data_IF_779578219259
#
_entry.id   IF_779578219259
#
_cell.length_a   1.000
_cell.length_b   1.000
_cell.length_c   1.000
_cell.angle_alpha   90.00
_cell.angle_beta   90.00
_cell.angle_gamma   90.00
#
_symmetry.space_group_name_H-M   'P 1'
#
loop_
_entity.id
_entity.type
_entity.pdbx_description
1 polymer ?
#
# COMPACT_ATOMS: atom_id res chain seq x y z
N UNK A 1 -9.31 -4.70 30.76
CA UNK A 1 -9.62 -3.19 30.22
C UNK A 1 -9.43 -3.08 28.87
N UNK A 2 -9.97 -3.45 27.93
CA UNK A 2 -10.22 -3.29 26.47
C UNK A 2 -10.17 -2.40 25.96
N UNK A 3 -8.72 -1.84 25.51
CA UNK A 3 -8.09 -0.67 24.99
C UNK A 3 -9.24 -0.86 23.15
N UNK A 4 -10.33 0.03 23.75
CA UNK A 4 -11.08 0.90 22.32
C UNK A 4 -9.93 1.30 21.76
N UNK A 5 -9.61 0.30 20.55
CA UNK A 5 -8.76 0.88 19.54
C UNK A 5 -9.19 2.15 18.78
N UNK A 6 -8.81 3.68 18.60
CA UNK A 6 -8.89 4.51 18.05
C UNK A 6 -9.52 3.78 16.42
N UNK A 7 -11.02 4.43 16.15
CA UNK A 7 -11.80 4.02 14.86
C UNK A 7 -10.34 4.41 13.64
N UNK A 8 -10.06 2.92 13.11
CA UNK A 8 -9.43 3.68 12.08
C UNK A 8 -9.90 4.33 10.86
N UNK A 9 -9.43 5.60 10.77
CA UNK A 9 -9.74 7.03 9.58
C UNK A 9 -8.76 5.97 7.98
N UNK A 10 -9.62 5.71 6.98
CA UNK A 10 -8.95 6.24 5.87
C UNK A 10 -8.87 6.79 5.12
N UNK A 11 -7.28 7.26 4.35
CA UNK A 11 -6.93 8.33 3.48
C UNK A 11 -6.80 7.63 1.91
N UNK A 12 -8.15 8.29 1.28
CA UNK A 12 -8.14 7.47 -0.46
C UNK A 12 -7.57 8.87 -1.21
N UNK A 13 -5.97 8.27 -1.98
CA UNK A 13 -5.71 9.14 -2.50
C UNK A 13 -5.86 8.78 -4.31
N UNK A 14 -6.19 9.69 -4.47
CA UNK A 14 -6.37 10.12 -6.16
C UNK A 14 -4.84 9.67 -7.21
N UNK A 15 -5.14 9.44 -7.98
CA UNK A 15 -4.20 9.10 -9.31
C UNK A 15 -3.38 10.75 -9.50
N UNK A 16 -3.91 11.72 -9.53
CA UNK A 16 -3.50 13.21 -9.59
C UNK A 16 -2.98 13.34 -8.24
N UNK A 17 -3.24 12.80 -7.44
CA UNK A 17 -2.45 13.29 -5.88
C UNK A 17 -1.09 12.34 -6.02
N UNK A 18 -1.53 10.88 -6.17
CA UNK A 18 -0.23 10.29 -6.41
C UNK A 18 1.32 10.73 -7.20
N UNK A 19 0.65 11.40 -8.82
CA UNK A 19 1.42 12.02 -9.48
C UNK A 19 2.24 13.12 -8.69
N UNK A 20 1.42 14.17 -8.37
CA UNK A 20 1.81 15.29 -7.65
C UNK A 20 2.77 15.22 -6.59
N UNK A 21 2.19 13.66 -5.75
CA UNK A 21 3.54 13.32 -4.88
C UNK A 21 5.01 12.77 -5.29
N UNK A 22 5.02 12.10 -6.44
CA UNK A 22 5.91 11.68 -7.10
C UNK A 22 6.57 12.79 -7.91
N UNK A 23 5.71 14.08 -8.29
CA UNK A 23 6.68 15.03 -8.74
C UNK A 23 7.22 15.83 -8.00
N UNK A 24 6.47 15.77 -6.64
CA UNK A 24 7.84 16.69 -4.99
C UNK A 24 9.19 15.65 -4.75
N UNK A 25 8.83 14.32 -5.07
CA UNK A 25 9.90 13.37 -5.05
C UNK A 25 11.15 14.09 -6.21
N UNK A 26 10.68 13.68 -7.10
CA UNK A 26 11.69 13.82 -8.34
C UNK A 26 12.33 15.65 -8.20
N UNK A 27 11.67 16.53 -7.87
CA UNK A 27 11.82 17.56 -7.78
C UNK A 27 13.23 17.91 -6.56
N UNK A 28 12.88 17.32 -5.70
CA UNK A 28 13.99 17.00 -4.32
C UNK A 28 14.71 16.20 -4.47
N UNK A 29 14.80 14.69 -5.47
CA UNK A 29 15.58 14.20 -5.74
C UNK A 29 17.16 14.57 -6.98
N UNK A 30 16.49 15.71 -7.72
CA UNK A 30 16.98 16.48 -8.55
C UNK A 30 17.75 17.47 -7.70
N UNK A 31 17.33 18.22 -7.51
CA UNK A 31 17.38 19.12 -6.57
C UNK A 31 19.04 18.95 -5.34
N UNK A 32 18.80 17.72 -5.33
CA UNK A 32 19.95 16.87 -3.94
C UNK A 32 21.25 16.94 -4.95
N UNK A 33 21.07 16.92 -5.99
CA UNK A 33 22.07 16.54 -7.34
C UNK A 33 22.82 14.81 -7.21
N UNK A 34 21.42 14.16 -6.26
CA UNK A 34 21.92 12.40 -6.48
C UNK A 34 21.06 12.00 -7.83
N UNK A 35 21.78 11.39 -8.73
CA UNK A 35 22.04 10.47 -9.50
C UNK A 35 21.52 9.21 -9.76
N UNK A 36 20.42 8.16 -9.40
CA UNK A 36 20.37 7.00 -9.09
C UNK A 36 20.96 6.32 -10.56
N UNK A 37 21.87 5.10 -10.52
CA UNK A 37 22.23 4.76 -11.47
C UNK A 37 20.99 3.24 -11.32
N UNK A 38 20.02 2.85 -10.44
CA UNK A 38 18.96 1.85 -10.70
C UNK A 38 18.14 2.89 -9.64
N UNK A 39 16.52 2.23 -10.03
CA UNK A 39 15.69 3.06 -9.19
C UNK A 39 14.85 1.34 -8.68
N UNK A 40 15.42 1.27 -7.48
CA UNK A 40 14.25 0.12 -7.35
C UNK A 40 13.47 0.13 -6.19
N UNK A 41 12.09 -0.67 -6.80
CA UNK A 41 10.75 -0.54 -6.40
C UNK A 41 10.20 -1.48 -5.04
N UNK A 42 9.86 -1.16 -4.11
CA UNK A 42 9.57 -2.06 -3.10
C UNK A 42 8.22 -2.88 -3.06
N UNK A 43 8.00 -3.59 -3.81
CA UNK A 43 6.82 -4.38 -4.51
C UNK A 43 5.79 -4.94 -3.12
N UNK A 44 4.17 -4.69 -2.92
CA UNK A 44 3.98 -4.26 -4.46
C UNK A 44 3.47 -2.70 -4.39
N UNK A 45 3.71 -2.28 -3.72
CA UNK A 45 2.88 -0.67 -3.38
C UNK A 45 4.00 0.49 -3.55
N UNK A 46 5.47 0.26 -3.78
CA UNK A 46 6.16 1.17 -4.61
C UNK A 46 6.58 0.35 -5.72
N UNK A 47 5.92 0.10 -6.39
CA UNK A 47 6.11 -0.73 -8.28
C UNK A 47 5.75 0.52 -8.67
N UNK A 48 4.82 1.04 -8.72
CA UNK A 48 3.59 2.40 -9.36
C UNK A 48 4.40 3.53 -9.43
N UNK A 49 4.90 3.88 -7.66
CA UNK A 49 5.99 5.51 -7.71
C UNK A 49 7.25 5.17 -7.89
N UNK A 50 7.83 3.72 -8.06
CA UNK A 50 9.13 3.94 -8.75
C UNK A 50 9.05 3.93 -10.46
N UNK A 51 7.57 3.38 -10.78
CA UNK A 51 7.35 3.75 -12.63
C UNK A 51 7.73 5.33 -12.83
N UNK A 52 6.74 5.75 -11.95
CA UNK A 52 6.47 7.23 -12.63
C UNK A 52 8.33 8.04 -11.91
N UNK A 53 7.94 7.49 -10.92
CA UNK A 53 10.07 8.51 -10.54
C UNK A 53 10.70 7.64 -11.92
N UNK A 54 10.97 6.67 -12.09
CA UNK A 54 11.92 6.84 -13.32
C UNK A 54 11.71 7.55 -14.32
N UNK A 55 10.60 7.68 -14.66
CA UNK A 55 10.03 8.64 -15.93
C UNK A 55 10.85 10.09 -15.42
N UNK A 56 10.10 10.61 -14.68
CA UNK A 56 10.52 11.47 -14.48
C UNK A 56 11.75 12.05 -13.95
N UNK A 57 12.80 11.26 -13.75
CA UNK A 57 14.07 10.56 -13.77
C UNK A 57 14.68 11.08 -15.32
N UNK A 58 13.56 10.34 -15.98
CA UNK A 58 14.48 9.79 -17.19
C UNK A 58 15.44 8.55 -17.08
N UNK A 59 15.13 7.76 -15.88
CA UNK A 59 15.95 6.60 -15.73
C UNK A 59 15.31 5.74 -15.98
N UNK A 60 16.51 5.02 -16.72
CA UNK A 60 14.98 3.80 -17.44
C UNK A 60 15.59 2.19 -16.95
N UNK A 61 16.73 2.49 -15.79
CA UNK A 61 17.32 0.94 -15.03
C UNK A 61 15.82 1.03 -13.94
N UNK A 62 15.31 -0.16 -14.01
CA UNK A 62 14.27 -0.24 -12.81
C UNK A 62 14.10 -1.63 -12.22
N UNK A 63 14.07 -1.73 -11.48
CA UNK A 63 14.19 -3.10 -10.83
C UNK A 63 13.00 -3.02 -9.54
N UNK A 64 12.76 -4.50 -9.38
CA UNK A 64 12.05 -4.59 -7.59
C UNK A 64 12.17 -6.00 -6.71
N UNK A 65 12.34 -5.59 -5.17
CA UNK A 65 12.05 -6.32 -4.53
C UNK A 65 10.83 -6.67 -3.87
N UNK A 66 10.83 -8.06 -3.48
CA UNK A 66 9.28 -8.42 -2.99
C UNK A 66 9.46 -8.44 -1.74
N UNK A 67 9.27 -7.63 -0.95
CA UNK A 67 9.34 -7.86 1.14
C UNK A 67 7.26 -8.33 1.47
N UNK A 68 7.58 -9.33 2.33
CA UNK A 68 6.22 -9.67 2.60
C UNK A 68 6.66 -8.96 4.25
N UNK A 69 4.97 -8.75 5.35
CA UNK A 69 5.16 -8.48 6.18
C UNK A 69 4.27 -9.72 7.12
N UNK A 70 4.86 -10.19 7.92
CA UNK A 70 4.43 -11.62 9.32
C UNK A 70 3.45 -11.10 10.27
N UNK A 71 2.14 -11.52 10.31
CA UNK A 71 1.43 -10.97 11.48
C UNK A 71 0.91 -9.58 10.97
N UNK A 72 0.38 -8.78 12.67
CA UNK A 72 -0.21 -7.71 12.05
C UNK A 72 0.64 -6.64 11.83
N UNK A 73 -0.65 -5.52 10.74
CA UNK A 73 0.80 -4.18 10.20
C UNK A 73 1.15 -3.04 11.30
N UNK A 74 1.62 -3.81 12.23
CA UNK A 74 2.33 -2.83 13.66
C UNK A 74 3.09 -3.39 14.94
N UNK A 75 3.62 -4.75 13.97
CA UNK A 75 4.36 -5.36 14.62
C UNK A 75 6.08 -5.08 14.31
N UNK A 76 6.77 -3.99 14.68
CA UNK A 76 8.40 -4.33 14.29
C UNK A 76 8.90 -5.78 14.11
N UNK A 77 9.60 -5.83 13.39
CA UNK A 77 10.53 -6.82 13.11
C UNK A 77 9.98 -7.99 12.18
N UNK A 78 9.18 -8.06 11.42
CA UNK A 78 7.96 -9.03 10.40
C UNK A 78 8.40 -8.85 9.10
N UNK A 79 9.13 -8.23 9.02
CA UNK A 79 9.47 -8.17 7.18
C UNK A 79 10.50 -9.41 7.21
N UNK A 80 10.28 -9.36 5.52
CA UNK A 80 11.27 -10.30 4.94
C UNK A 80 11.26 -10.28 3.54
N UNK A 81 12.62 -10.17 3.01
CA UNK A 81 12.83 -10.26 1.68
C UNK A 81 11.89 -11.77 0.98
N UNK A 82 11.10 -11.73 0.41
CA UNK A 82 10.32 -12.85 -0.56
C UNK A 82 10.77 -13.06 -1.71
N UNK A 83 10.94 -11.65 -2.74
CA UNK A 83 11.80 -11.67 -4.23
C UNK A 83 12.79 -11.34 -3.83
N UNK A 84 13.84 -12.00 -4.60
CA UNK A 84 14.99 -10.66 -4.16
C UNK A 84 15.51 -9.91 -5.53
N UNK A 85 16.36 -9.38 -5.58
CA UNK A 85 16.75 -8.45 -6.82
C UNK A 85 16.97 -9.58 -8.15
N UNK A 86 17.14 -9.70 -9.52
CA UNK A 86 17.21 -10.48 -10.23
C UNK A 86 19.01 -10.31 -10.29
N UNK A 87 19.30 -11.82 -10.29
CA UNK A 87 21.08 -11.92 -10.39
C UNK A 87 21.78 -11.01 -11.33
N UNK A 88 20.85 -10.51 -12.67
CA UNK A 88 21.51 -9.59 -13.82
C UNK A 88 21.95 -8.07 -12.79
N UNK A 89 20.95 -7.63 -12.03
CA UNK A 89 20.73 -6.30 -11.45
C UNK A 89 22.14 -6.20 -10.13
N UNK A 90 23.79 -6.20 -10.70
CA UNK A 90 24.24 -6.13 -10.23
C UNK A 90 24.36 -4.51 -9.34
N UNK A 91 24.57 -4.38 -8.48
CA UNK A 91 24.56 -3.01 -7.39
C UNK A 91 25.57 -2.81 -7.05
N UNK A 92 26.98 -3.55 -7.37
CA UNK A 92 28.65 -3.09 -7.02
C UNK A 92 28.72 -1.71 -7.17
N UNK A 93 28.52 -0.86 -6.55
CA UNK A 93 29.97 0.61 -6.80
C UNK A 93 28.22 1.42 -7.11
N UNK A 94 27.17 1.24 -7.33
CA UNK A 94 26.65 2.09 -8.04
C UNK A 94 25.63 2.77 -7.29
N UNK A 95 24.79 3.74 -7.99
CA UNK A 95 23.95 4.33 -7.12
C UNK A 95 22.39 4.14 -6.73
N UNK A 96 21.72 3.40 -6.10
CA UNK A 96 20.75 3.09 -5.80
C UNK A 96 19.39 3.71 -5.33
N UNK A 97 18.40 4.08 -5.83
CA UNK A 97 17.30 4.74 -5.56
C UNK A 97 15.94 3.67 -5.01
N UNK A 98 15.66 3.50 -3.59
CA UNK A 98 14.87 2.49 -2.91
C UNK A 98 13.40 3.37 -3.12
N UNK A 99 12.07 3.11 -3.72
CA UNK A 99 11.23 3.92 -3.88
C UNK A 99 10.34 2.82 -3.42
N UNK A 100 9.16 3.37 -2.37
CA UNK A 100 7.82 2.31 -1.74
C UNK A 100 6.78 3.46 -1.93
N UNK A 101 5.97 3.48 -1.95
CA UNK A 101 4.67 4.34 -1.76
C UNK A 101 4.55 4.91 -0.32
N UNK A 102 4.60 4.00 0.83
CA UNK A 102 4.68 4.95 1.94
C UNK A 102 5.62 4.23 3.01
N UNK A 103 5.87 5.24 4.27
CA UNK A 103 6.61 4.87 5.34
C UNK A 103 5.72 4.77 6.20
N UNK A 104 5.42 3.67 7.16
CA UNK A 104 4.41 3.64 8.03
C UNK A 104 5.22 2.91 9.07
N UNK A 105 5.57 1.54 9.58
CA UNK A 105 6.50 1.28 10.40
C UNK A 105 8.06 1.89 10.23
N UNK A 106 8.33 1.42 8.78
CA UNK A 106 10.00 1.61 8.65
C UNK A 106 10.26 0.39 8.07
N UNK A 107 9.62 -0.88 8.65
CA UNK A 107 10.09 -2.54 8.65
C UNK A 107 10.62 -2.65 7.06
N UNK A 108 9.74 -2.52 6.30
CA UNK A 108 10.21 -2.23 4.67
C UNK A 108 11.69 -1.74 4.43
N UNK A 109 11.98 -0.57 4.65
CA UNK A 109 12.87 -0.09 4.49
C UNK A 109 14.16 -0.30 5.02
N UNK A 110 13.98 -0.71 6.43
CA UNK A 110 15.06 -1.35 7.03
C UNK A 110 15.25 -2.67 6.35
N UNK A 111 14.13 -3.68 5.80
CA UNK A 111 14.89 -4.88 5.80
C UNK A 111 15.73 -4.86 4.02
N UNK A 112 15.07 -4.09 3.27
CA UNK A 112 15.89 -3.67 2.09
C UNK A 112 17.35 -3.18 2.17
N UNK A 113 17.56 -2.43 3.30
CA UNK A 113 18.78 -1.71 3.73
C UNK A 113 19.88 -2.51 4.02
N UNK A 114 19.36 -3.22 4.91
CA UNK A 114 20.47 -5.05 5.04
C UNK A 114 20.59 -5.92 4.37
N UNK A 115 19.48 -5.79 3.27
CA UNK A 115 19.58 -6.72 2.01
C UNK A 115 20.61 -6.43 0.83
N UNK A 116 21.04 -4.87 1.01
CA UNK A 116 21.65 -4.26 -0.32
C UNK A 116 22.79 -3.88 -0.02
N UNK A 117 22.69 -3.61 1.80
CA UNK A 117 24.28 -3.67 2.05
C UNK A 117 25.49 -4.66 1.68
N UNK A 118 25.03 -5.90 1.81
CA UNK A 118 25.66 -6.95 1.58
C UNK A 118 26.12 -6.65 -0.49
N UNK A 119 26.00 -6.22 -0.57
CA UNK A 119 26.11 -5.84 -2.60
C UNK A 119 26.83 -4.80 -2.93
N UNK A 120 27.06 -4.09 -1.58
CA UNK A 120 28.32 -2.80 -1.92
C UNK A 120 27.87 -1.67 -2.84
N UNK A 121 26.66 -1.25 -2.64
CA UNK A 121 26.20 -0.43 -3.54
C UNK A 121 27.22 1.02 -3.35
N UNK A 122 27.78 2.27 -3.91
CA UNK A 122 28.56 3.05 -3.71
C UNK A 122 27.48 4.29 -2.79
N UNK A 123 26.29 4.26 -3.28
CA UNK A 123 25.69 4.96 -2.42
C UNK A 123 23.74 4.74 -2.40
N UNK A 124 23.45 4.51 -1.22
CA UNK A 124 21.98 4.00 -1.22
C UNK A 124 20.63 5.32 -0.59
N UNK A 125 19.78 5.70 -1.04
CA UNK A 125 18.89 6.35 -1.08
C UNK A 125 17.38 5.96 -1.19
N UNK A 126 16.42 6.80 -0.56
CA UNK A 126 14.86 6.18 -0.06
C UNK A 126 14.30 7.15 -0.22
N UNK A 127 12.89 6.95 -0.84
CA UNK A 127 11.84 7.86 -1.03
C UNK A 127 10.63 7.44 -0.94
N UNK A 128 9.80 7.75 -0.23
CA UNK A 128 8.42 7.72 -0.31
C UNK A 128 7.52 8.71 -0.41
N UNK A 129 6.62 8.06 -1.51
CA UNK A 129 5.34 9.39 -1.35
C UNK A 129 4.94 10.06 -0.09
N UNK A 130 4.42 9.13 0.96
CA UNK A 130 3.99 9.86 1.98
C UNK A 130 4.58 9.04 3.35
N UNK A 131 4.93 10.01 4.42
CA UNK A 131 6.12 9.72 5.19
C UNK A 131 4.83 9.59 6.24
N UNK A 132 5.02 8.78 7.86
CA UNK A 132 4.31 8.87 9.13
C UNK A 132 4.98 9.31 9.68
N UNK A 133 5.18 10.07 10.82
CA UNK A 133 5.74 10.29 12.29
C UNK A 133 5.85 8.59 12.98
N UNK A 134 4.97 8.01 13.00
CA UNK A 134 4.60 6.83 13.54
C UNK A 134 5.94 5.89 13.20
N UNK A 135 6.83 6.17 12.19
CA UNK A 135 7.71 5.10 11.30
C UNK A 135 9.29 5.88 12.26
N UNK A 136 9.60 4.47 12.35
CA UNK A 136 11.40 4.09 13.00
C UNK A 136 12.30 4.72 11.94
N UNK A 137 12.01 4.25 10.89
CA UNK A 137 12.74 4.85 9.57
C UNK A 137 12.26 5.82 8.65
N UNK A 138 13.03 7.09 8.69
CA UNK A 138 12.90 8.08 8.05
C UNK A 138 13.41 8.12 6.11
N UNK A 139 12.56 8.18 5.26
CA UNK A 139 13.34 8.16 4.20
C UNK A 139 13.32 9.79 3.72
N UNK A 140 15.04 9.49 2.73
CA UNK A 140 15.47 10.77 2.42
C UNK A 140 14.95 11.71 1.65
N UNK A 141 13.60 11.17 1.20
CA UNK A 141 12.58 12.06 0.11
C UNK A 141 11.66 11.13 0.54
N UNK A 142 10.59 12.68 1.07
CA UNK A 142 9.03 12.12 1.08
C UNK A 142 8.33 13.35 0.47
N UNK A 143 7.33 13.14 -0.13
CA UNK A 143 6.27 13.42 -1.12
C UNK A 143 5.19 14.62 0.08
N UNK A 144 4.94 13.66 1.06
CA UNK A 144 4.10 14.75 2.02
C UNK A 144 4.18 13.76 3.51
N UNK A 145 3.68 14.47 4.36
CA UNK A 145 4.15 14.10 5.90
C UNK A 145 3.16 14.41 6.86
N UNK A 146 2.44 12.91 7.28
CA UNK A 146 1.86 12.77 7.77
C UNK A 146 1.91 12.74 9.36
N UNK A 147 1.32 13.61 10.43
CA UNK A 147 1.85 13.88 11.69
C UNK A 147 0.57 12.94 12.24
N UNK A 148 0.15 12.29 12.39
CA UNK A 148 -1.22 11.73 12.64
C UNK A 148 -1.85 10.41 11.57
N UNK A 149 -1.67 9.11 12.55
CA UNK A 149 -1.46 8.01 11.72
C UNK A 149 -2.88 7.66 11.03
N UNK A 150 -3.21 7.87 10.20
CA UNK A 150 -4.47 7.34 8.84
C UNK A 150 -4.03 5.61 7.76
N UNK A 151 -5.10 5.20 7.84
CA UNK A 151 -4.62 4.19 6.60
C UNK A 151 -4.91 4.51 5.26
N UNK A 152 -3.69 4.31 4.40
CA UNK A 152 -3.80 5.40 3.36
C UNK A 152 -3.93 4.26 2.30
N UNK A 153 -5.36 4.56 1.78
CA UNK A 153 -5.34 3.69 0.21
C UNK A 153 -5.00 3.86 -1.10
N UNK A 154 -3.78 3.88 -1.67
CA UNK A 154 -3.46 4.41 -2.64
C UNK A 154 -4.47 3.33 -4.37
N UNK A 155 -4.35 4.04 -5.77
CA UNK A 155 -5.47 3.58 -6.56
C UNK A 155 -5.25 2.08 -6.98
N UNK A 156 -3.80 2.08 -6.69
CA UNK A 156 -3.35 0.73 -7.19
C UNK A 156 -3.81 -0.26 -6.01
N UNK A 157 -4.33 -0.12 -5.28
CA UNK A 157 -4.52 -0.91 -3.85
C UNK A 157 -5.85 -0.80 -3.19
N UNK A 158 -6.96 0.12 -3.63
CA UNK A 158 -8.50 0.04 -3.72
C UNK A 158 -9.44 -1.18 -3.33
N UNK A 159 -8.75 -2.26 -4.65
CA UNK A 159 -9.89 -3.55 -4.97
C UNK A 159 -8.89 -4.12 -3.64
N UNK A 160 -7.80 -4.57 -3.34
CA UNK A 160 -7.21 -5.09 -2.04
C UNK A 160 -8.10 -4.62 -1.17
N UNK A 161 -7.56 -3.39 -0.55
CA UNK A 161 -8.37 -3.07 0.80
C UNK A 161 -9.53 -2.76 0.97
N UNK A 162 -10.78 -2.67 -0.19
CA UNK A 162 -11.90 -2.90 0.22
C UNK A 162 -12.28 -3.88 -0.07
N UNK A 163 -11.94 -5.31 -0.08
CA UNK A 163 -12.50 -6.82 0.01
C UNK A 163 -12.48 -6.93 1.60
N UNK A 164 -11.21 -6.19 2.26
CA UNK A 164 -11.14 -6.03 3.63
C UNK A 164 -11.64 -5.43 4.57
N UNK A 165 -12.52 -4.17 4.27
CA UNK A 165 -13.35 -3.13 4.80
C UNK A 165 -14.52 -3.86 4.71
N UNK A 166 -14.95 -4.17 3.14
CA UNK A 166 -16.62 -4.72 3.08
C UNK A 166 -16.47 -6.01 4.00
N UNK A 167 -15.78 -6.88 4.73
CA UNK A 167 -15.77 -7.70 5.30
C UNK A 167 -15.80 -7.63 6.63
N UNK A 168 -15.19 -6.10 7.38
CA UNK A 168 -16.12 -5.47 8.75
C UNK A 168 -16.93 -4.55 8.55
N UNK A 169 -17.50 -4.18 7.51
CA UNK A 169 -19.41 -3.76 7.92
C UNK A 169 -19.93 -4.83 7.73
N UNK A 170 -19.75 -5.97 6.53
CA UNK A 170 -20.84 -7.17 6.73
C UNK A 170 -21.21 -7.74 7.94
N UNK A 171 -21.21 -6.90 9.13
CA UNK A 171 -21.76 -7.92 10.55
C UNK A 171 -22.88 -9.00 10.16
N UNK A 172 -23.65 -8.26 9.52
CA UNK A 172 -24.94 -9.01 9.12
C UNK A 172 -25.30 -9.02 7.55
N UNK A 173 -26.55 -9.28 6.94
CA UNK A 173 -26.87 -9.35 5.90
C UNK A 173 -27.06 -7.72 5.07
N UNK A 174 -26.44 -6.96 4.40
CA UNK A 174 -26.88 -5.52 3.99
C UNK A 174 -26.83 -5.62 2.78
N UNK A 175 -27.38 -4.40 1.83
CA UNK A 175 -27.61 -4.03 0.26
C UNK A 175 -26.58 -3.23 0.30
N UNK A 176 -25.85 -3.18 -0.82
CA UNK A 176 -24.65 -2.50 -1.33
C UNK A 176 -24.93 -1.21 -1.07
N UNK A 177 -25.83 0.02 -0.88
CA UNK A 177 -25.84 1.42 -0.43
C UNK A 177 -26.00 1.09 0.84
N UNK A 178 -26.29 0.40 2.12
CA UNK A 178 -26.14 -0.40 3.09
C UNK A 178 -24.53 -0.07 3.08
N UNK A 179 -23.71 -1.19 2.51
CA UNK A 179 -22.61 -1.60 2.91
C UNK A 179 -21.81 -0.11 2.52
N UNK A 180 -22.28 0.45 1.20
CA UNK A 180 -21.50 1.57 0.85
C UNK A 180 -21.61 3.04 1.97
N UNK A 181 -22.45 3.07 2.91
CA UNK A 181 -22.67 3.86 3.91
C UNK A 181 -21.85 3.66 5.19
N UNK A 182 -22.18 2.23 5.27
CA UNK A 182 -21.49 1.96 6.15
C UNK A 182 -19.60 2.07 6.33
N UNK A 183 -19.44 2.22 4.96
CA UNK A 183 -17.81 2.37 4.25
C UNK A 183 -17.46 3.83 4.91
N UNK A 184 -18.60 4.52 4.25
CA UNK A 184 -18.23 6.40 4.28
C UNK A 184 -18.27 6.37 6.06
N UNK A 185 -19.39 6.05 6.79
CA UNK A 185 -19.61 6.64 8.03
C UNK A 185 -18.64 5.95 9.09
N UNK A 186 -17.74 5.01 8.44
CA UNK A 186 -16.84 3.81 10.08
C UNK A 186 -15.73 4.05 9.46
N UNK A 187 -14.99 4.26 8.06
CA UNK A 187 -14.21 4.36 7.60
C UNK A 187 -13.37 5.25 6.93
N UNK A 188 -14.33 6.24 6.46
CA UNK A 188 -14.11 7.40 5.76
C UNK A 188 -13.66 7.04 4.24
N UNK A 189 -14.39 6.12 3.82
CA UNK A 189 -13.50 5.43 2.25
C UNK A 189 -14.90 5.82 1.75
N UNK A 190 -14.98 6.84 0.36
CA UNK A 190 -15.95 7.09 -0.85
C UNK A 190 -15.75 6.43 -2.16
N UNK A 191 -16.68 5.23 -2.79
CA UNK A 191 -16.49 4.45 -3.65
C UNK A 191 -17.94 4.75 -4.32
N UNK A 192 -18.05 4.93 -5.49
CA UNK A 192 -18.78 5.08 -6.61
C UNK A 192 -19.74 3.53 -6.61
N UNK A 193 -21.10 4.02 -6.81
CA UNK A 193 -21.80 2.44 -7.50
C UNK A 193 -21.00 1.83 -7.71
N UNK A 194 -20.83 2.00 -9.22
CA UNK A 194 -20.50 0.53 -9.52
C UNK A 194 -19.59 -0.10 -9.69
N UNK A 195 -18.16 0.45 -8.74
CA UNK A 195 -17.22 -0.11 -8.67
C UNK A 195 -17.49 -1.04 -7.09
N UNK A 196 -18.56 -0.56 -6.74
CA UNK A 196 -18.41 -1.07 -5.28
C UNK A 196 -19.20 -2.26 -5.62
N UNK A 197 -20.50 -2.15 -6.66
CA UNK A 197 -21.03 -3.63 -7.03
C UNK A 197 -20.24 -4.60 -7.81
N UNK A 198 -18.71 -4.07 -8.23
CA UNK A 198 -18.06 -4.73 -9.01
C UNK A 198 -17.31 -5.67 -8.14
N UNK A 199 -16.70 -5.37 -7.18
CA UNK A 199 -15.62 -5.59 -5.99
C UNK A 199 -16.52 -6.64 -5.24
N UNK A 200 -18.10 -6.32 -5.09
CA UNK A 200 -18.91 -7.39 -4.20
C UNK A 200 -19.54 -8.72 -5.44
N UNK A 201 -19.51 -7.90 -6.75
CA UNK A 201 -19.56 -9.45 -7.20
C UNK A 201 -18.52 -10.31 -7.67
N UNK A 202 -17.61 -9.80 -7.56
CA UNK A 202 -16.18 -10.61 -7.77
C UNK A 202 -15.54 -11.21 -6.37
N UNK A 203 -16.08 -10.83 -5.37
CA UNK A 203 -15.34 -11.33 -4.20
C UNK A 203 -17.36 -12.60 -3.63
N UNK A 204 -18.33 -12.02 -4.56
CA UNK A 204 -19.15 -13.29 -4.42
C UNK A 204 -18.64 -14.32 -5.27
N UNK A 205 -17.99 -14.00 -6.34
CA UNK A 205 -17.81 -15.41 -7.49
C UNK A 205 -16.54 -16.41 -6.87
N UNK A 206 -15.63 -15.15 -6.23
CA UNK A 206 -14.91 -16.25 -5.21
C UNK A 206 -15.44 -17.07 -3.95
N UNK A 207 -16.64 -16.86 -3.80
CA UNK A 207 -16.86 -17.59 -2.53
C UNK A 207 -17.09 -16.91 -1.44
N UNK A 208 -16.39 -15.24 -1.16
CA UNK A 208 -16.34 -14.65 0.13
C UNK A 208 -17.29 -14.13 0.23
N UNK A 209 -18.62 -14.09 -0.58
CA UNK A 209 -19.61 -13.39 -0.29
C UNK A 209 -20.79 -14.30 -0.85
N UNK A 210 -22.11 -14.26 0.14
CA UNK A 210 -23.23 -14.77 -0.93
C UNK A 210 -24.19 -14.23 -0.83
N UNK A 211 -25.14 -14.24 -1.35
CA UNK A 211 -26.76 -12.79 -1.87
C UNK A 211 -27.72 -13.66 -1.54
N UNK A 212 -28.16 -12.97 -0.91
CA UNK A 212 -30.06 -13.51 -0.84
C UNK A 212 -31.13 -12.37 -1.83
N UNK A 213 -31.98 -13.03 -2.11
CA UNK A 213 -32.98 -11.56 -2.38
C UNK A 213 -33.97 -11.41 -1.50
N UNK A 214 -34.58 -10.26 -1.19
CA UNK A 214 -35.62 -10.43 -0.19
C UNK A 214 -36.11 -8.90 -0.15
N UNK A 215 -37.47 -8.81 -0.53
CA UNK A 215 -38.05 -7.70 -1.17
C UNK A 215 -37.92 -6.65 -2.39
N UNK A 216 -37.44 -7.61 -3.50
CA UNK A 216 -36.44 -6.98 -4.42
C UNK A 216 -35.65 -6.65 -4.43
N UNK A 217 -34.78 -6.63 -3.23
CA UNK A 217 -33.87 -5.84 -3.26
C UNK A 217 -32.64 -7.13 -2.91
N UNK A 218 -31.12 -6.97 -3.25
CA UNK A 218 -30.06 -8.09 -3.32
C UNK A 218 -29.74 -7.93 -1.29
N UNK A 219 -29.41 -9.00 -1.24
CA UNK A 219 -28.35 -8.51 0.51
C UNK A 219 -27.51 -9.36 0.37
N UNK A 220 -26.54 -8.73 0.75
CA UNK A 220 -24.91 -9.54 1.04
C UNK A 220 -24.55 -9.86 2.40
N UNK A 221 -24.06 -11.20 2.39
CA UNK A 221 -23.29 -11.66 3.77
C UNK A 221 -22.29 -12.25 3.80
N UNK A 222 -21.14 -12.36 4.65
CA UNK A 222 -20.11 -13.50 4.89
C UNK A 222 -20.98 -15.05 5.11
N UNK A 223 -20.27 -15.59 4.21
CA UNK A 223 -20.85 -17.46 4.57
C UNK A 223 -20.40 -17.67 5.98
N UNK A 224 -21.68 -18.35 6.44
CA UNK A 224 -21.32 -19.06 7.92
C UNK A 224 -19.74 -20.17 7.61
N UNK A 225 -18.65 -20.29 8.68
CA UNK A 225 -17.64 -21.20 7.96
C UNK A 225 -18.61 -22.34 9.07
N UNK A 226 -19.12 -23.56 8.55
CA UNK A 226 -19.05 -24.65 9.01
C UNK A 226 -18.01 -25.23 9.60
N UNK A 227 -18.26 -25.07 11.54
CA UNK A 227 -17.24 -25.74 12.04
C UNK A 227 -17.81 -26.81 11.63
N UNK A 228 -16.20 -27.35 10.53
CA UNK A 228 -15.69 -28.66 10.56
C UNK A 228 -16.01 -29.62 11.61
N UNK A 229 -16.76 -30.33 12.12
CA UNK A 229 -16.64 -31.09 13.69
C UNK A 229 -15.53 -32.39 13.35
#
# INVERSE_FOLDING_TARGET
MEKTREPIKCYMVSWDEADGLARILARKIKSSGFKPDLVIGIARGGLVPARIICDLLLQKDLASVKIEHWGIAKTHGSAKIKFHLPIEADISGKKILIVDDVADTGDSFFVIMEYLNDKKPAEVRTAALQYKTCSTFIPDYWGEKHGKWMWVIYPWEIYENLTGFIGKVLTHPKTQEDVRKCLKDDFNIQISRKDLLEIINDMHLEGKLKSMKKGGKIFWEIPRQEETR
#
